data_IF_620516311079
#
_entry.id   IF_620516311079
#
_cell.length_a   1.000
_cell.length_b   1.000
_cell.length_c   1.000
_cell.angle_alpha   90.00
_cell.angle_beta   90.00
_cell.angle_gamma   90.00
#
_symmetry.space_group_name_H-M   'P 1'
#
loop_
_entity.id
_entity.type
_entity.pdbx_description
1 polymer ?
#
# COMPACT_ATOMS: atom_id res chain seq x y z
N UNK A 1 22.24 -25.72 2.31
CA UNK A 1 21.53 -26.98 2.40
C UNK A 1 20.19 -25.99 2.01
N UNK A 2 19.46 -25.85 0.99
CA UNK A 2 18.63 -25.83 0.01
C UNK A 2 17.09 -26.49 0.87
N UNK A 3 16.87 -27.00 1.93
CA UNK A 3 15.54 -27.40 2.28
C UNK A 3 14.33 -27.01 1.38
N UNK A 4 14.50 -28.09 0.03
CA UNK A 4 13.32 -28.22 -0.62
C UNK A 4 11.95 -28.21 -0.40
N UNK A 5 10.82 -27.63 -0.23
CA UNK A 5 10.09 -28.67 0.21
C UNK A 5 8.62 -28.55 -1.05
N UNK A 6 8.52 -29.85 -1.11
CA UNK A 6 7.13 -29.83 -2.33
C UNK A 6 6.03 -29.75 -1.82
N UNK A 7 5.12 -28.66 -2.33
CA UNK A 7 3.86 -28.62 -2.03
C UNK A 7 2.86 -29.14 -2.90
N UNK A 8 1.60 -29.95 -2.29
CA UNK A 8 0.70 -30.62 -3.03
C UNK A 8 0.53 -30.74 -4.65
N UNK A 9 0.97 -29.24 -4.81
CA UNK A 9 0.79 -28.58 -6.52
C UNK A 9 2.14 -29.02 -7.24
N UNK A 10 3.08 -30.00 -6.59
CA UNK A 10 4.29 -29.78 -7.34
C UNK A 10 5.46 -28.62 -7.10
N UNK A 11 5.03 -27.64 -6.98
CA UNK A 11 6.05 -26.29 -6.83
C UNK A 11 7.23 -26.48 -5.56
N UNK A 12 8.60 -26.46 -6.10
CA UNK A 12 9.18 -26.77 -5.30
C UNK A 12 9.42 -24.93 -4.36
N UNK A 13 9.05 -25.26 -3.04
CA UNK A 13 9.57 -23.65 -2.11
C UNK A 13 10.86 -23.78 -1.80
N UNK A 14 11.58 -22.83 -1.89
CA UNK A 14 13.02 -22.68 -1.12
C UNK A 14 12.78 -21.91 0.68
N UNK A 15 13.52 -22.47 1.40
CA UNK A 15 13.21 -22.07 2.87
C UNK A 15 13.36 -20.33 2.68
N UNK A 16 14.19 -19.65 1.87
CA UNK A 16 13.88 -18.37 1.77
C UNK A 16 12.74 -17.87 1.35
N UNK A 17 11.85 -18.31 0.46
CA UNK A 17 10.25 -18.31 -0.03
C UNK A 17 9.43 -18.11 1.25
N UNK A 18 9.67 -19.49 2.07
CA UNK A 18 8.67 -19.84 3.09
C UNK A 18 9.04 -18.72 4.50
N UNK A 19 10.20 -18.28 4.92
CA UNK A 19 10.26 -17.35 5.57
C UNK A 19 9.79 -16.01 5.19
N UNK A 20 10.22 -15.66 3.80
CA UNK A 20 9.79 -14.56 2.92
C UNK A 20 7.48 -14.43 3.74
N UNK A 21 7.46 -15.28 3.03
CA UNK A 21 5.44 -15.97 3.24
C UNK A 21 4.92 -15.76 4.64
N UNK A 22 5.79 -15.99 5.38
CA UNK A 22 5.94 -16.36 6.77
C UNK A 22 5.86 -14.83 7.65
N UNK A 23 6.78 -14.09 6.95
CA UNK A 23 6.78 -12.94 7.53
C UNK A 23 6.03 -11.62 7.15
N UNK A 24 5.28 -11.88 5.65
CA UNK A 24 4.51 -11.80 5.60
C UNK A 24 3.07 -11.18 6.08
N UNK A 25 2.75 -12.89 6.76
CA UNK A 25 1.66 -13.07 7.55
C UNK A 25 1.85 -11.94 8.76
N UNK A 26 2.98 -12.55 9.32
CA UNK A 26 3.32 -11.38 10.65
C UNK A 26 3.21 -10.39 10.49
N UNK A 27 3.41 -9.48 9.75
CA UNK A 27 3.35 -8.27 9.11
C UNK A 27 1.92 -7.69 9.01
N UNK A 28 0.86 -8.49 8.57
CA UNK A 28 -0.16 -8.36 8.26
C UNK A 28 -1.15 -8.46 9.42
N UNK A 29 -1.22 -9.66 10.33
CA UNK A 29 -1.10 -9.15 11.95
C UNK A 29 -0.87 -8.43 12.70
N UNK A 30 0.12 -7.94 12.37
CA UNK A 30 0.40 -6.27 12.85
C UNK A 30 0.04 -5.23 12.40
N UNK A 31 -0.30 -4.93 11.32
CA UNK A 31 -1.45 -4.18 10.56
C UNK A 31 -2.73 -4.10 10.92
N UNK A 32 -3.60 -5.59 10.95
CA UNK A 32 -5.06 -5.61 11.39
C UNK A 32 -4.85 -5.03 13.12
N UNK A 33 -3.80 -5.60 13.89
CA UNK A 33 -3.76 -5.18 15.64
C UNK A 33 -3.70 -3.45 15.21
N UNK A 34 -2.49 -3.42 14.46
CA UNK A 34 -2.32 -1.57 14.50
C UNK A 34 -3.90 -0.80 13.90
N UNK A 35 -4.21 -1.88 13.22
CA UNK A 35 -5.47 -0.33 13.12
C UNK A 35 -6.35 -1.33 14.16
N UNK A 36 -7.10 -1.86 14.67
CA UNK A 36 -7.55 -2.14 15.81
C UNK A 36 -7.34 -1.33 16.87
N UNK A 37 -6.04 -0.86 17.27
CA UNK A 37 -5.44 -0.13 18.40
C UNK A 37 -5.50 1.30 17.85
N UNK A 38 -5.63 1.68 16.54
CA UNK A 38 -5.96 3.24 16.25
C UNK A 38 -7.65 3.27 16.14
N UNK A 39 -8.19 2.44 16.49
CA UNK A 39 -9.47 2.76 16.48
C UNK A 39 -9.99 3.32 17.84
N UNK A 40 -8.90 3.41 19.03
CA UNK A 40 -9.40 4.29 20.02
C UNK A 40 -8.27 5.38 20.12
N UNK A 41 -8.69 6.81 20.75
CA UNK A 41 -7.54 7.71 20.87
C UNK A 41 -6.42 7.40 22.14
N UNK A 42 -6.66 6.48 22.88
CA UNK A 42 -5.78 6.52 24.20
C UNK A 42 -5.04 4.96 23.32
N UNK A 43 -5.01 4.57 22.74
CA UNK A 43 -4.53 3.43 22.01
C UNK A 43 -3.88 3.75 20.83
N UNK A 44 -4.18 5.22 20.26
CA UNK A 44 -3.59 5.28 18.23
C UNK A 44 -2.15 5.19 18.61
N UNK A 45 -1.76 5.66 19.30
CA UNK A 45 0.43 6.10 19.25
C UNK A 45 0.38 4.69 19.09
N UNK A 46 0.14 3.32 20.44
CA UNK A 46 0.29 2.03 20.24
C UNK A 46 0.22 1.61 18.51
N UNK A 47 -0.85 1.57 18.25
CA UNK A 47 -1.35 1.02 16.93
C UNK A 47 -0.58 1.30 15.89
N UNK A 48 -0.01 3.24 15.80
CA UNK A 48 0.64 3.50 14.37
C UNK A 48 1.78 2.45 14.62
N UNK A 49 2.50 2.40 15.80
CA UNK A 49 3.88 1.74 16.26
C UNK A 49 3.31 0.47 15.89
N UNK A 50 2.79 -0.72 16.06
CA UNK A 50 2.50 -1.85 15.69
C UNK A 50 2.30 -1.72 14.06
N UNK A 51 1.39 -1.08 13.20
CA UNK A 51 1.84 -0.62 11.73
C UNK A 51 3.22 -0.44 11.41
N UNK A 52 3.76 0.27 12.13
CA UNK A 52 4.60 1.10 11.41
C UNK A 52 6.19 -0.43 11.31
N UNK A 53 5.66 -1.36 12.68
CA UNK A 53 6.68 -2.22 13.02
C UNK A 53 6.24 -3.28 11.96
N UNK A 54 5.35 -3.86 11.39
CA UNK A 54 4.66 -4.23 10.04
C UNK A 54 5.10 -3.85 8.82
N UNK A 55 5.18 -2.82 8.87
CA UNK A 55 5.64 -2.01 7.37
C UNK A 55 7.31 -2.52 7.11
N UNK A 56 8.10 -1.97 8.37
CA UNK A 56 9.68 -2.53 8.74
C UNK A 56 9.81 -3.90 8.14
N UNK A 57 8.99 -4.66 9.16
CA UNK A 57 9.46 -6.09 8.85
C UNK A 57 9.08 -6.27 7.33
N UNK A 58 7.93 -6.39 6.76
CA UNK A 58 7.61 -6.96 5.10
C UNK A 58 8.89 -6.26 4.15
N UNK A 59 9.36 -5.19 4.60
CA UNK A 59 10.28 -4.40 3.60
C UNK A 59 11.65 -4.61 3.94
N UNK A 60 11.86 -5.20 5.19
CA UNK A 60 13.52 -5.81 5.67
C UNK A 60 13.10 -7.08 4.88
N UNK A 61 12.40 -8.28 4.79
CA UNK A 61 12.35 -9.38 4.25
C UNK A 61 12.26 -9.54 3.20
N UNK A 62 11.50 -8.80 2.55
CA UNK A 62 11.11 -8.23 0.86
C UNK A 62 12.65 -8.30 0.28
N UNK A 63 13.64 -7.34 1.14
CA UNK A 63 15.00 -6.73 0.74
C UNK A 63 15.78 -7.65 0.52
N UNK A 64 16.03 -8.58 1.50
CA UNK A 64 16.53 -9.65 1.94
C UNK A 64 16.29 -10.99 1.48
N UNK A 65 15.21 -11.53 1.05
CA UNK A 65 14.17 -13.26 0.86
C UNK A 65 14.03 -12.84 -0.68
N UNK A 66 13.44 -11.96 -1.14
CA UNK A 66 12.91 -11.53 -2.07
C UNK A 66 13.99 -12.25 -3.39
N UNK A 67 13.58 -13.53 -4.17
CA UNK A 67 14.25 -13.35 -5.62
C UNK A 67 13.05 -13.47 -6.63
N UNK A 68 13.72 -13.00 -7.75
CA UNK A 68 13.25 -12.81 -9.02
C UNK A 68 12.63 -14.31 -9.45
N UNK A 69 11.66 -14.45 -10.49
CA UNK A 69 11.28 -15.92 -10.83
C UNK A 69 12.40 -16.48 -11.80
N UNK A 70 13.62 -15.47 -12.17
CA UNK A 70 14.98 -16.10 -12.21
C UNK A 70 15.58 -16.50 -11.46
N UNK A 71 15.29 -16.84 -9.98
CA UNK A 71 16.14 -17.35 -9.12
C UNK A 71 16.95 -16.73 -8.31
N UNK A 72 17.12 -14.91 -8.96
CA UNK A 72 17.76 -13.83 -8.64
C UNK A 72 17.82 -12.93 -7.73
N UNK A 73 18.59 -12.45 -6.70
CA UNK A 73 18.12 -12.06 -5.63
C UNK A 73 18.23 -10.20 -6.54
N UNK A 74 17.32 -9.69 -5.48
CA UNK A 74 17.41 -8.43 -6.30
C UNK A 74 18.97 -7.41 -6.36
N UNK A 75 18.92 -6.74 -7.87
CA UNK A 75 20.07 -6.37 -8.36
C UNK A 75 20.36 -5.37 -7.25
N UNK A 76 21.99 -5.33 -7.37
CA UNK A 76 22.68 -4.22 -6.31
C UNK A 76 22.17 -2.94 -6.35
N UNK A 77 21.65 -2.60 -8.00
CA UNK A 77 21.29 -1.19 -8.44
C UNK A 77 20.12 -0.80 -8.07
N UNK A 78 19.07 -2.31 -8.09
CA UNK A 78 17.53 -2.30 -7.61
C UNK A 78 17.32 -1.67 -6.30
N UNK A 79 18.65 -2.51 -5.47
CA UNK A 79 18.37 -2.28 -3.97
C UNK A 79 18.38 -1.32 -3.24
N UNK A 80 19.47 -0.41 -4.22
CA UNK A 80 20.12 0.90 -3.67
C UNK A 80 19.19 1.98 -4.08
N UNK A 81 18.33 1.98 -5.19
CA UNK A 81 17.21 2.55 -5.60
C UNK A 81 16.16 2.38 -4.50
N UNK A 82 16.05 1.39 -4.24
CA UNK A 82 14.61 1.07 -2.98
C UNK A 82 15.08 2.20 -1.76
N UNK A 83 16.48 1.48 -1.17
CA UNK A 83 16.86 2.08 -0.24
C UNK A 83 16.67 4.15 0.28
N UNK A 84 17.44 4.11 -1.12
CA UNK A 84 17.28 5.60 -1.10
C UNK A 84 16.10 6.28 -1.41
N UNK A 85 15.28 5.47 -2.09
CA UNK A 85 13.82 6.01 -2.16
C UNK A 85 12.87 6.07 -0.55
N UNK A 86 13.47 5.24 0.34
CA UNK A 86 12.89 5.11 1.50
C UNK A 86 13.29 6.13 2.41
N UNK A 87 14.78 6.21 1.88
CA UNK A 87 14.86 7.29 2.96
C UNK A 87 14.67 8.78 2.43
N UNK A 88 14.47 9.07 1.24
CA UNK A 88 14.34 10.29 0.55
C UNK A 88 12.62 10.22 1.16
N UNK A 89 12.08 9.14 1.59
CA UNK A 89 10.38 9.06 1.50
C UNK A 89 10.03 9.72 3.15
N UNK A 90 11.25 8.99 4.23
CA UNK A 90 11.16 8.63 5.19
C UNK A 90 11.31 9.90 5.69
N UNK A 91 12.41 10.64 5.40
CA UNK A 91 12.96 12.26 5.74
C UNK A 91 12.07 13.58 5.40
N UNK A 92 11.23 13.27 4.06
CA UNK A 92 10.09 14.14 3.63
C UNK A 92 8.55 13.48 4.93
N UNK A 93 8.29 12.59 4.77
CA UNK A 93 7.32 12.42 5.58
C UNK A 93 7.38 12.80 7.12
N UNK A 94 8.67 12.90 7.97
CA UNK A 94 9.21 12.84 8.96
C UNK A 94 8.83 14.31 8.81
N UNK A 95 9.44 15.10 7.97
CA UNK A 95 9.35 16.43 8.33
C UNK A 95 8.30 17.04 8.33
N UNK A 96 7.57 16.60 7.16
CA UNK A 96 6.01 16.76 7.16
C UNK A 96 5.58 16.57 8.48
N UNK A 97 5.00 15.73 9.14
CA UNK A 97 4.70 15.13 10.17
C UNK A 97 5.25 16.11 11.16
N UNK A 98 6.01 16.36 11.48
CA UNK A 98 6.71 17.16 12.59
C UNK A 98 6.37 18.88 12.50
N UNK A 99 5.74 19.39 11.27
CA UNK A 99 5.37 20.60 11.11
C UNK A 99 4.22 20.98 10.99
N UNK A 100 3.21 19.88 10.80
CA UNK A 100 1.53 19.84 10.71
C UNK A 100 0.81 19.89 12.09
N UNK A 101 -0.12 21.48 11.88
CA UNK A 101 -0.39 21.25 13.25
C UNK A 101 -1.63 20.37 13.29
N UNK A 102 -2.22 20.46 14.64
CA UNK A 102 -3.17 19.29 15.01
C UNK A 102 -4.52 19.55 14.59
N UNK A 103 -4.85 20.55 13.94
CA UNK A 103 -6.22 21.14 13.08
C UNK A 103 -5.66 20.61 12.27
N UNK A 104 -4.75 20.37 11.42
CA UNK A 104 -4.55 20.07 9.72
C UNK A 104 -4.48 18.40 10.15
N UNK A 105 -4.55 18.03 10.63
CA UNK A 105 -4.16 16.55 10.96
C UNK A 105 -5.46 15.63 9.97
N UNK A 106 -6.44 16.13 9.95
CA UNK A 106 -7.11 15.52 9.13
C UNK A 106 -6.87 15.29 7.36
N UNK A 107 -6.67 16.59 7.12
CA UNK A 107 -5.68 16.40 5.55
C UNK A 107 -5.11 15.99 5.67
N UNK A 108 -4.03 15.99 6.39
CA UNK A 108 -2.49 15.10 6.35
C UNK A 108 -2.80 13.29 6.07
N UNK A 109 -3.83 13.01 6.96
CA UNK A 109 -4.48 11.61 6.82
C UNK A 109 -5.12 11.24 5.46
N UNK A 110 -5.90 12.39 5.17
CA UNK A 110 -6.55 12.21 3.50
C UNK A 110 -5.36 12.30 2.57
N UNK A 111 -4.41 12.89 2.49
CA UNK A 111 -3.21 13.04 1.53
C UNK A 111 -2.60 11.69 1.53
N UNK A 112 -2.03 11.28 2.88
CA UNK A 112 -1.17 10.08 2.97
C UNK A 112 -1.89 8.94 1.97
N UNK A 113 -3.77 8.61 1.87
CA UNK A 113 -4.75 7.86 1.68
C UNK A 113 -4.45 7.87 0.17
N UNK A 114 -3.98 9.34 -0.43
CA UNK A 114 -4.33 9.55 -1.33
C UNK A 114 -3.11 9.06 -2.43
N UNK A 115 -1.96 9.02 -1.85
CA UNK A 115 -0.79 8.63 -1.71
C UNK A 115 -0.73 7.43 -2.15
N UNK A 116 -1.27 6.44 -0.87
CA UNK A 116 -0.98 4.99 -1.05
C UNK A 116 -2.14 4.40 -2.34
N UNK A 117 -3.09 5.35 -2.33
CA UNK A 117 -3.99 4.75 -3.86
C UNK A 117 -3.40 5.26 -4.80
N UNK A 118 -2.74 6.14 -5.17
CA UNK A 118 -2.07 6.66 -6.33
C UNK A 118 -0.80 5.53 -6.31
N UNK A 119 -0.09 5.09 -5.49
CA UNK A 119 0.96 3.84 -5.30
C UNK A 119 0.44 2.57 -5.95
N UNK A 120 -0.70 1.97 -5.87
CA UNK A 120 -1.47 0.79 -5.96
C UNK A 120 -2.19 0.77 -7.26
N UNK A 121 -2.65 2.15 -7.65
CA UNK A 121 -2.51 2.52 -9.08
C UNK A 121 -1.46 2.62 -9.86
N UNK A 122 -0.40 2.83 -9.56
CA UNK A 122 0.59 3.15 -10.52
C UNK A 122 1.26 1.58 -10.69
N UNK A 123 1.25 0.78 -9.61
CA UNK A 123 2.30 -0.74 -9.41
C UNK A 123 0.94 -1.52 -10.35
N UNK A 124 -0.26 -1.41 -10.21
CA UNK A 124 -1.25 -2.02 -11.20
C UNK A 124 -0.68 -1.60 -12.89
N UNK A 125 -0.09 -0.56 -13.51
CA UNK A 125 -0.29 -0.01 -14.43
C UNK A 125 1.18 -0.48 -15.07
N UNK A 126 2.14 -0.68 -14.37
CA UNK A 126 3.22 -1.29 -14.63
C UNK A 126 3.39 -2.49 -14.41
N UNK A 127 2.50 -3.29 -14.15
CA UNK A 127 2.23 -4.48 -14.13
C UNK A 127 1.38 -5.27 -15.09
N UNK A 128 0.44 -4.03 -15.98
CA UNK A 128 -0.23 -4.52 -16.59
C UNK A 128 0.40 -5.11 -18.17
N UNK A 129 1.20 -4.87 -18.68
CA UNK A 129 1.80 -5.42 -19.62
C UNK A 129 2.54 -6.57 -19.73
N UNK A 130 2.97 -6.78 -18.32
CA UNK A 130 3.26 -8.40 -18.15
C UNK A 130 2.18 -9.42 -18.06
N UNK A 131 0.74 -9.00 -17.77
CA UNK A 131 0.02 -9.69 -17.24
C UNK A 131 -0.50 -11.06 -18.13
N UNK A 132 -0.37 -12.42 -17.89
CA UNK A 132 0.02 -13.85 -18.51
C UNK A 132 -1.42 -14.31 -18.60
N UNK A 133 -2.14 -14.23 -17.69
CA UNK A 133 -3.52 -14.86 -17.09
C UNK A 133 -4.41 -14.24 -16.78
N UNK A 134 -5.86 -14.63 -16.90
CA UNK A 134 -7.18 -13.76 -17.52
C UNK A 134 -7.27 -13.38 -15.17
N UNK A 135 -6.95 -14.58 -14.25
CA UNK A 135 -6.93 -14.14 -13.06
C UNK A 135 -6.04 -13.09 -12.59
N UNK A 136 -4.81 -12.87 -13.25
CA UNK A 136 -4.08 -11.77 -12.53
C UNK A 136 -4.38 -10.41 -13.45
N UNK A 137 -4.86 -10.65 -15.00
CA UNK A 137 -5.28 -9.48 -15.33
C UNK A 137 -6.67 -8.69 -14.32
N UNK A 138 -7.60 -9.86 -14.34
CA UNK A 138 -8.44 -8.79 -12.95
C UNK A 138 -8.32 -8.19 -11.60
N UNK A 139 -7.29 -9.43 -11.13
CA UNK A 139 -6.60 -8.36 -10.37
C UNK A 139 -5.98 -6.97 -10.11
N UNK A 140 -5.44 -6.73 -10.86
CA UNK A 140 -4.54 -5.81 -11.52
C UNK A 140 -5.42 -4.92 -12.37
N UNK A 141 -6.66 -5.01 -12.32
CA UNK A 141 -7.32 -4.11 -13.12
C UNK A 141 -8.12 -3.81 -11.67
N UNK A 142 -8.30 -4.55 -10.83
CA UNK A 142 -9.44 -4.31 -9.71
C UNK A 142 -8.02 -3.27 -8.79
N UNK A 143 -7.22 -3.57 -8.54
CA UNK A 143 -5.94 -2.90 -8.32
C UNK A 143 -5.96 -1.15 -8.86
N UNK A 144 -5.92 -0.75 -10.02
CA UNK A 144 -5.97 -0.09 -11.32
C UNK A 144 -6.85 0.74 -10.24
N UNK A 145 -8.49 0.31 -10.69
CA UNK A 145 -9.90 1.13 -10.33
C UNK A 145 -9.70 1.84 -8.95
N UNK A 146 -9.41 0.45 -7.99
CA UNK A 146 -9.05 1.16 -6.34
C UNK A 146 -8.40 1.81 -6.33
N UNK A 147 -7.72 1.61 -6.45
CA UNK A 147 -6.68 2.61 -6.59
C UNK A 147 -6.85 3.60 -7.04
N UNK A 148 -7.07 3.99 -8.30
CA UNK A 148 -7.61 5.31 -8.66
C UNK A 148 -8.74 6.18 -8.02
N UNK A 149 -9.73 5.49 -7.87
CA UNK A 149 -10.77 5.95 -6.86
C UNK A 149 -10.45 6.36 -5.50
N UNK A 150 -9.58 5.50 -4.67
CA UNK A 150 -9.01 6.06 -3.85
C UNK A 150 -8.07 7.11 -3.60
N UNK A 151 -7.10 7.20 -4.71
CA UNK A 151 -6.51 8.75 -5.16
C UNK A 151 -7.35 9.51 -4.92
N UNK A 152 -8.50 9.69 -6.25
CA UNK A 152 -9.04 11.01 -6.37
C UNK A 152 -10.06 10.95 -5.57
N UNK A 153 -10.61 10.17 -4.85
CA UNK A 153 -11.58 10.71 -3.60
C UNK A 153 -11.02 11.05 -2.45
N UNK A 154 -9.89 10.66 -1.93
CA UNK A 154 -8.70 11.35 -1.13
C UNK A 154 -8.41 12.60 -1.44
N UNK A 155 -8.22 12.88 -2.81
CA UNK A 155 -7.61 14.41 -3.14
C UNK A 155 -9.10 15.29 -3.12
N UNK A 156 -9.51 14.99 -2.88
CA UNK A 156 -11.33 15.71 -3.32
C UNK A 156 -11.46 16.00 -1.32
N UNK A 157 -11.31 14.97 -0.76
CA UNK A 157 -11.31 15.24 0.58
C UNK A 157 -10.48 15.71 1.00
N UNK A 158 -9.20 15.95 0.77
CA UNK A 158 -8.35 17.13 1.16
C UNK A 158 -8.54 18.25 0.85
N UNK A 159 -8.70 18.50 -0.65
CA UNK A 159 -9.50 19.87 -1.27
C UNK A 159 -10.25 20.54 -0.08
N UNK A 160 -11.50 18.87 0.03
CA UNK A 160 -12.14 19.72 1.36
C UNK A 160 -12.10 20.40 2.59
N UNK A 161 -11.04 19.56 3.26
CA UNK A 161 -10.89 19.88 4.44
C UNK A 161 -10.11 20.84 4.34
N UNK A 162 -8.86 21.46 3.38
CA UNK A 162 -8.33 22.39 3.57
C UNK A 162 -8.93 23.75 3.42
N UNK A 163 -10.74 23.63 2.79
CA UNK A 163 -11.24 24.82 2.57
C UNK A 163 -11.33 25.19 0.99
N UNK A 164 -10.38 24.54 0.19
CA UNK A 164 -10.39 24.91 -1.31
C UNK A 164 -11.63 24.69 -2.43
N UNK A 165 -12.33 23.29 -1.68
CA UNK A 165 -13.07 22.68 -2.27
C UNK A 165 -14.14 23.14 -1.24
N UNK A 166 -15.44 23.75 -2.04
CA UNK A 166 -16.81 23.99 -1.20
C UNK A 166 -17.85 22.72 -1.75
N UNK A 167 -18.76 22.47 -1.00
CA UNK A 167 -19.64 21.54 -0.74
C UNK A 167 -20.49 21.90 -1.78
N UNK A 168 -20.25 20.83 -3.32
CA UNK A 168 -21.36 20.74 -4.23
C UNK A 168 -22.55 19.91 -3.93
N UNK A 169 -23.67 20.59 -3.41
CA UNK A 169 -24.68 19.43 -3.33
C UNK A 169 -25.55 19.71 -4.12
N UNK A 170 -25.17 18.69 -5.24
CA UNK A 170 -26.47 18.49 -6.37
C UNK A 170 -27.25 17.63 -6.45
N UNK A 171 -28.54 17.15 -6.48
CA UNK A 171 -28.84 15.90 -6.41
C UNK A 171 -28.15 14.42 -7.64
N UNK A 172 -27.81 15.53 -9.27
CA UNK A 172 -27.13 15.46 -9.90
C UNK A 172 -26.15 14.24 -9.90
N UNK A 173 -25.23 14.96 -8.83
CA UNK A 173 -23.84 13.96 -8.04
C UNK A 173 -24.49 12.33 -7.66
N UNK A 174 -25.46 12.21 -7.37
CA UNK A 174 -26.18 10.79 -7.17
C UNK A 174 -26.54 9.90 -8.64
N UNK A 175 -26.94 10.61 -9.10
CA UNK A 175 -26.98 9.99 -10.05
C UNK A 175 -25.89 9.53 -11.13
N UNK A 176 -25.00 10.84 -11.29
CA UNK A 176 -23.51 10.44 -12.14
C UNK A 176 -23.04 9.10 -11.24
N UNK A 177 -22.60 9.39 -9.29
CA UNK A 177 -21.97 8.83 -9.08
C UNK A 177 -22.60 6.69 -9.63
N UNK A 178 -24.06 6.64 -9.45
CA UNK A 178 -24.60 5.50 -9.41
C UNK A 178 -23.98 5.19 -10.77
N UNK A 179 -24.18 5.81 -11.94
CA UNK A 179 -24.06 5.75 -13.36
C UNK A 179 -22.41 4.91 -13.42
N UNK A 180 -21.39 5.95 -12.55
CA UNK A 180 -20.14 5.52 -12.64
C UNK A 180 -19.55 4.34 -12.32
N UNK A 181 -20.29 4.11 -11.03
CA UNK A 181 -20.49 2.56 -10.20
C UNK A 181 -20.81 1.54 -11.28
N UNK A 182 -21.71 1.74 -12.02
CA UNK A 182 -21.87 0.82 -13.04
C UNK A 182 -21.42 0.52 -14.31
N UNK A 183 -20.53 1.70 -14.39
CA UNK A 183 -19.83 1.30 -15.92
C UNK A 183 -18.38 0.66 -15.46
N UNK A 184 -18.17 0.56 -14.03
CA UNK A 184 -16.66 0.12 -13.33
C UNK A 184 -17.00 -1.54 -13.25
#
# INVERSE_FOLDING_TARGET
MELLYQTLSGESFTLGEALLEFSYLIAAIFFVVGLKLLSHPETAKKGNLWAASGMVLAMITTLLLHRSGSGDTISFTNGIIVVVTILVGTFIGWRIAKRVKMTAMPQLVSFFNATGGAASALVALLEYPAVSTSGVLVITLLGLSIGSISFSGSMIAYGKLDGKIGNFMSPLFKYINMMMLLIV
#
